data_IF_689265764980
#
_entry.id   IF_689265764980
#
_cell.length_a   1.000
_cell.length_b   1.000
_cell.length_c   1.000
_cell.angle_alpha   90.00
_cell.angle_beta   90.00
_cell.angle_gamma   90.00
#
_symmetry.space_group_name_H-M   'P 1'
#
loop_
_entity.id
_entity.type
_entity.pdbx_description
1 polymer ?
#
# COMPACT_ATOMS: atom_id res chain seq x y z
N UNK A 1 -63.98 24.78 -16.02
CA UNK A 1 -64.00 25.48 -14.40
C UNK A 1 -63.79 24.18 -13.59
N UNK A 2 -62.61 24.35 -13.11
CA UNK A 2 -61.76 23.70 -11.45
C UNK A 2 -60.18 23.19 -12.36
N UNK A 3 -59.71 23.87 -11.42
CA UNK A 3 -58.32 24.18 -11.51
C UNK A 3 -57.42 22.84 -11.08
N UNK A 4 -56.34 22.42 -11.60
CA UNK A 4 -55.60 21.21 -10.55
C UNK A 4 -54.17 22.33 -10.90
N UNK A 5 -53.21 23.02 -10.38
CA UNK A 5 -52.76 22.77 -9.05
C UNK A 5 -51.18 22.40 -9.85
N UNK A 6 -50.37 22.98 -9.79
CA UNK A 6 -48.65 23.50 -10.06
C UNK A 6 -48.22 22.51 -8.66
N UNK A 7 -47.68 21.27 -9.05
CA UNK A 7 -47.08 20.75 -8.11
C UNK A 7 -45.61 21.24 -8.53
N UNK A 8 -45.09 21.93 -7.22
CA UNK A 8 -43.84 22.11 -6.80
C UNK A 8 -43.26 20.69 -6.24
N UNK A 9 -42.44 19.91 -7.39
CA UNK A 9 -41.86 19.17 -7.06
C UNK A 9 -40.42 19.55 -6.27
N UNK A 10 -40.51 20.18 -5.45
CA UNK A 10 -39.34 20.15 -4.15
C UNK A 10 -38.49 18.93 -3.77
N UNK A 11 -38.02 18.45 -4.67
CA UNK A 11 -36.16 17.47 -3.98
C UNK A 11 -35.38 17.57 -5.22
N UNK A 12 -34.58 18.43 -5.30
CA UNK A 12 -33.07 17.98 -5.28
C UNK A 12 -32.28 17.06 -5.01
N UNK A 13 -32.52 15.95 -5.04
CA UNK A 13 -32.11 14.99 -4.08
C UNK A 13 -31.51 14.18 -5.69
N UNK A 14 -29.99 14.55 -5.40
CA UNK A 14 -28.67 13.96 -6.26
C UNK A 14 -28.73 13.19 -5.53
N UNK A 15 -29.43 11.90 -6.39
CA UNK A 15 -29.34 10.57 -5.63
C UNK A 15 -28.50 10.17 -6.72
N UNK A 16 -27.67 10.21 -6.66
CA UNK A 16 -26.31 9.25 -7.90
C UNK A 16 -26.65 7.69 -8.07
N UNK A 17 -27.66 7.47 -8.62
CA UNK A 17 -27.89 6.31 -9.15
C UNK A 17 -26.76 5.81 -10.05
N UNK A 18 -25.51 4.76 -9.46
CA UNK A 18 -24.92 4.22 -9.52
C UNK A 18 -25.17 3.00 -10.15
N UNK A 19 -25.64 3.06 -11.68
CA UNK A 19 -26.64 2.11 -12.39
C UNK A 19 -25.23 1.29 -12.44
N UNK A 20 -25.24 -0.13 -12.13
CA UNK A 20 -24.55 -1.34 -12.65
C UNK A 20 -24.42 -1.72 -13.96
N UNK A 21 -22.78 -1.48 -14.41
CA UNK A 21 -22.74 -2.18 -15.82
C UNK A 21 -22.95 -3.58 -15.85
N UNK A 22 -24.30 -3.50 -16.74
CA UNK A 22 -24.44 -5.13 -17.08
C UNK A 22 -24.05 -5.32 -18.99
N UNK A 23 -22.54 -5.89 -18.62
CA UNK A 23 -22.68 -7.45 -19.96
C UNK A 23 -21.02 -7.20 -20.11
N UNK A 24 -20.44 -8.47 -19.32
CA UNK A 24 -19.24 -8.95 -19.73
C UNK A 24 -18.24 -9.05 -18.56
N UNK A 25 -18.75 -9.68 -17.52
CA UNK A 25 -17.90 -9.63 -16.32
C UNK A 25 -17.88 -8.54 -15.28
N UNK A 26 -18.62 -9.00 -14.26
CA UNK A 26 -18.94 -7.97 -13.37
C UNK A 26 -17.66 -7.08 -12.80
N UNK A 27 -17.18 -6.15 -13.38
CA UNK A 27 -16.03 -5.47 -12.44
C UNK A 27 -15.80 -5.69 -11.19
N UNK A 28 -16.98 -5.36 -10.28
CA UNK A 28 -16.89 -6.07 -9.08
C UNK A 28 -16.57 -7.22 -8.57
N UNK A 29 -16.12 -8.02 -10.01
CA UNK A 29 -16.01 -9.70 -9.67
C UNK A 29 -14.51 -9.84 -9.78
N UNK A 30 -13.71 -9.39 -10.35
CA UNK A 30 -12.75 -9.05 -10.64
C UNK A 30 -11.21 -8.57 -9.76
N UNK A 31 -10.39 -8.59 -9.32
CA UNK A 31 -9.42 -8.01 -8.35
C UNK A 31 -9.18 -6.75 -9.01
N UNK A 32 -8.37 -7.02 -10.08
CA UNK A 32 -8.22 -5.33 -10.96
C UNK A 32 -9.02 -4.35 -10.99
N UNK A 33 -10.57 -4.95 -11.36
CA UNK A 33 -11.66 -3.54 -11.22
C UNK A 33 -12.31 -3.21 -9.86
N UNK A 34 -12.08 -4.22 -9.16
CA UNK A 34 -12.23 -3.66 -7.81
C UNK A 34 -11.56 -2.51 -7.21
N UNK A 35 -10.44 -2.88 -7.42
CA UNK A 35 -9.44 -1.76 -6.93
C UNK A 35 -9.55 -0.18 -8.34
N UNK A 36 -9.85 -0.81 -9.24
CA UNK A 36 -9.68 0.64 -10.10
C UNK A 36 -11.28 1.52 -9.50
N UNK A 37 -12.45 0.58 -8.74
CA UNK A 37 -13.66 0.84 -8.71
C UNK A 37 -13.12 1.68 -7.36
N UNK A 38 -12.68 1.11 -6.48
CA UNK A 38 -12.47 2.44 -5.20
C UNK A 38 -11.56 3.40 -5.78
N UNK A 39 -10.63 3.23 -6.42
CA UNK A 39 -9.61 4.64 -6.99
C UNK A 39 -10.66 5.80 -7.63
N UNK A 40 -11.54 5.43 -8.34
CA UNK A 40 -12.82 5.94 -9.42
C UNK A 40 -13.31 6.74 -8.45
N UNK A 41 -14.00 5.66 -7.10
CA UNK A 41 -14.94 6.15 -6.04
C UNK A 41 -14.62 7.20 -5.72
N UNK A 42 -13.42 7.47 -5.35
CA UNK A 42 -12.75 8.35 -4.45
C UNK A 42 -11.91 9.37 -5.51
N UNK A 43 -12.31 9.70 -6.69
CA UNK A 43 -12.09 10.29 -7.46
C UNK A 43 -10.18 10.87 -7.83
N UNK A 44 -9.52 9.29 -7.43
CA UNK A 44 -8.09 9.41 -7.55
C UNK A 44 -7.25 9.08 -8.97
N UNK A 45 -6.66 10.54 -9.75
CA UNK A 45 -6.08 9.79 -10.52
C UNK A 45 -4.91 8.66 -10.70
N UNK A 46 -4.98 7.96 -11.69
CA UNK A 46 -4.17 7.18 -11.91
C UNK A 46 -2.79 7.66 -11.99
N UNK A 47 -2.80 8.36 -12.56
CA UNK A 47 -0.89 9.23 -13.25
C UNK A 47 -0.86 9.70 -11.71
N UNK A 48 -1.72 10.48 -10.51
CA UNK A 48 -1.09 11.19 -9.62
C UNK A 48 -0.05 9.73 -8.70
N UNK A 49 -1.12 8.82 -8.67
CA UNK A 49 -0.44 7.25 -8.11
C UNK A 49 0.69 6.93 -8.35
N UNK A 50 0.83 7.31 -9.60
CA UNK A 50 2.35 6.78 -10.63
C UNK A 50 2.97 7.89 -9.86
N UNK A 51 3.05 9.12 -10.16
CA UNK A 51 3.89 9.92 -9.75
C UNK A 51 4.47 9.86 -8.33
N UNK A 52 3.79 9.50 -7.46
CA UNK A 52 3.98 9.43 -6.03
C UNK A 52 4.56 8.15 -5.75
N UNK A 53 3.68 6.76 -6.25
CA UNK A 53 4.77 5.87 -5.44
C UNK A 53 5.77 5.22 -6.80
N UNK A 54 6.21 6.32 -7.49
CA UNK A 54 7.16 6.55 -8.70
C UNK A 54 7.09 4.86 -9.13
N UNK A 55 5.54 3.89 -9.39
CA UNK A 55 5.06 3.01 -9.97
C UNK A 55 4.85 3.14 -11.40
N UNK A 56 4.79 3.01 -12.69
CA UNK A 56 4.86 3.05 -13.99
C UNK A 56 3.00 2.91 -13.80
N UNK A 57 2.34 3.99 -14.89
CA UNK A 57 1.23 4.14 -15.28
C UNK A 57 0.65 2.76 -16.15
N UNK A 58 1.32 2.21 -16.87
CA UNK A 58 0.99 0.94 -17.32
C UNK A 58 1.12 -0.20 -16.65
N UNK A 59 1.64 -0.22 -15.77
CA UNK A 59 1.86 -1.43 -14.52
C UNK A 59 0.64 -1.41 -13.60
N UNK A 60 0.15 0.03 -13.31
CA UNK A 60 -1.05 -0.01 -12.27
C UNK A 60 -2.09 -0.39 -13.22
N UNK A 61 -2.29 0.39 -14.58
CA UNK A 61 -3.05 -0.13 -15.60
C UNK A 61 -3.00 -1.68 -15.69
N UNK A 62 -2.20 -2.38 -15.47
CA UNK A 62 -2.06 -3.55 -15.67
C UNK A 62 -2.68 -4.60 -14.55
N UNK A 63 -2.30 -3.53 -13.61
CA UNK A 63 -3.17 -4.32 -12.07
C UNK A 63 -4.45 -3.99 -12.01
N UNK A 64 -5.21 -3.30 -12.76
CA UNK A 64 -6.84 -2.72 -12.55
C UNK A 64 -7.44 -3.65 -14.09
N UNK A 65 -6.41 -3.81 -14.86
CA UNK A 65 -7.20 -4.99 -16.23
C UNK A 65 -6.76 -6.42 -15.62
N UNK A 66 -6.06 -7.05 -14.27
CA UNK A 66 -5.88 -8.40 -13.79
C UNK A 66 -4.74 -9.10 -15.05
N UNK A 67 -3.71 -7.98 -15.57
CA UNK A 67 -2.54 -8.48 -16.51
C UNK A 67 -1.73 -7.57 -15.67
N UNK A 68 -0.96 -8.79 -14.83
CA UNK A 68 0.52 -8.53 -14.38
C UNK A 68 1.38 -9.40 -14.82
N UNK A 69 1.69 -9.61 -15.70
CA UNK A 69 2.66 -10.08 -16.63
C UNK A 69 3.72 -9.21 -16.83
N UNK A 70 4.01 -8.02 -16.75
CA UNK A 70 5.07 -7.20 -17.02
C UNK A 70 5.33 -6.98 -15.70
N UNK A 71 4.78 -7.22 -14.05
CA UNK A 71 5.20 -6.90 -13.35
C UNK A 71 6.61 -7.54 -12.35
N UNK A 72 7.32 -6.54 -11.78
CA UNK A 72 8.25 -7.21 -11.47
C UNK A 72 8.32 -8.87 -10.53
N UNK A 73 8.91 -9.59 -10.63
CA UNK A 73 9.21 -10.51 -9.47
C UNK A 73 10.07 -10.32 -8.28
N UNK A 74 9.97 -11.45 -7.35
CA UNK A 74 10.49 -10.92 -5.85
C UNK A 74 9.50 -10.18 -5.25
N UNK A 75 10.29 -9.72 -4.26
CA UNK A 75 9.81 -8.98 -3.49
C UNK A 75 9.39 -7.96 -3.34
N UNK A 76 9.78 -7.61 -5.18
CA UNK A 76 9.11 -5.70 -5.15
C UNK A 76 7.58 -6.17 -5.84
N UNK A 77 7.46 -7.32 -5.70
CA UNK A 77 5.77 -7.42 -6.53
C UNK A 77 4.67 -7.00 -5.15
N UNK A 78 5.04 -7.43 -3.87
CA UNK A 78 3.90 -7.24 -3.14
C UNK A 78 4.13 -5.95 -2.59
N UNK A 79 5.60 -5.17 -2.60
CA UNK A 79 5.27 -4.03 -2.07
C UNK A 79 4.56 -2.77 -3.10
N UNK A 80 5.17 -3.35 -4.28
CA UNK A 80 3.88 -2.32 -5.50
C UNK A 80 2.64 -2.37 -5.04
N UNK A 81 2.01 -3.99 -4.83
CA UNK A 81 0.31 -3.89 -3.82
C UNK A 81 0.47 -3.14 -2.89
N UNK A 82 0.74 -3.22 -1.91
CA UNK A 82 0.63 -2.45 -0.85
C UNK A 82 0.52 -0.98 -1.08
N UNK A 83 1.72 0.01 -1.42
CA UNK A 83 1.77 0.89 -1.92
C UNK A 83 0.58 1.58 -2.71
N UNK A 84 -0.13 0.42 -3.88
CA UNK A 84 -1.07 1.09 -4.73
C UNK A 84 -2.30 1.07 -3.38
N UNK A 85 -2.47 -0.01 -2.63
CA UNK A 85 -3.71 0.03 -1.96
C UNK A 85 -4.04 0.85 -1.07
N UNK A 86 -2.57 1.79 -0.14
CA UNK A 86 -2.30 2.81 0.65
C UNK A 86 -3.01 4.01 0.25
N UNK A 87 -2.08 3.73 -1.11
CA UNK A 87 -2.34 5.11 -2.28
C UNK A 87 -3.82 5.50 -2.18
N UNK A 88 -5.04 4.44 -2.23
CA UNK A 88 -6.02 4.68 -2.83
C UNK A 88 -6.78 4.71 -1.17
N UNK A 89 -6.24 4.47 -0.32
CA UNK A 89 -6.74 4.40 1.33
C UNK A 89 -7.55 3.09 1.05
N UNK A 90 -7.15 2.27 0.83
CA UNK A 90 -7.72 0.78 1.29
C UNK A 90 -6.64 -0.14 2.15
N UNK A 91 -7.21 -0.83 3.20
CA UNK A 91 -6.07 -1.70 3.94
C UNK A 91 -5.33 -2.70 3.18
N UNK A 92 -4.07 -2.55 2.87
CA UNK A 92 -3.09 -2.91 2.35
C UNK A 92 -2.91 -4.86 2.49
N UNK A 93 -3.26 -4.77 3.48
CA UNK A 93 -2.64 -6.68 3.80
C UNK A 93 -3.62 -7.59 3.47
N UNK A 94 -5.32 -7.36 3.80
CA UNK A 94 -5.97 -7.87 2.98
C UNK A 94 -5.58 -8.39 1.74
N UNK A 95 -5.71 -6.81 0.91
CA UNK A 95 -5.59 -6.93 -0.51
C UNK A 95 -3.91 -7.55 -1.06
N UNK A 96 -2.88 -7.63 -0.27
CA UNK A 96 -1.48 -7.92 -0.52
C UNK A 96 -1.62 -9.38 -0.60
N UNK A 97 -2.10 -10.30 0.77
CA UNK A 97 -3.03 -11.59 1.07
C UNK A 97 -3.53 -12.27 -0.35
N UNK A 98 -4.95 -11.31 -1.08
CA UNK A 98 -5.08 -12.02 -2.24
C UNK A 98 -4.91 -11.81 -3.53
N UNK A 99 -3.99 -10.59 -3.60
CA UNK A 99 -2.88 -10.63 -4.89
C UNK A 99 -2.17 -12.05 -4.61
N UNK A 100 -0.96 -12.29 -3.59
CA UNK A 100 -0.51 -13.69 -3.39
C UNK A 100 -1.31 -14.55 -4.10
N UNK A 101 -2.30 -14.91 -3.53
CA UNK A 101 -3.23 -16.34 -3.61
C UNK A 101 -3.63 -16.26 -5.08
N UNK A 102 -3.63 -15.09 -5.67
CA UNK A 102 -4.25 -15.22 -7.41
C UNK A 102 -2.88 -15.31 -8.08
N UNK A 103 -2.01 -14.97 -7.80
CA UNK A 103 -0.62 -14.03 -8.97
C UNK A 103 0.45 -14.22 -7.90
N UNK A 104 0.84 -16.18 -7.83
CA UNK A 104 1.57 -16.71 -7.44
C UNK A 104 3.03 -16.05 -8.14
N UNK A 105 3.85 -16.20 -7.17
CA UNK A 105 5.29 -15.47 -7.85
C UNK A 105 6.00 -16.85 -8.17
N UNK A 106 6.23 -16.89 -9.98
CA UNK A 106 7.47 -18.10 -10.33
C UNK A 106 8.50 -18.22 -9.32
N UNK A 107 9.49 -17.10 -8.73
CA UNK A 107 10.97 -17.17 -7.90
C UNK A 107 10.61 -17.74 -6.66
N UNK A 108 8.76 -17.64 -6.21
CA UNK A 108 8.83 -17.76 -4.28
C UNK A 108 9.11 -18.93 -4.53
N UNK A 109 8.17 -20.27 -5.39
CA UNK A 109 8.38 -21.43 -5.88
C UNK A 109 9.89 -21.95 -5.45
N UNK A 110 10.68 -21.79 -5.94
CA UNK A 110 12.32 -22.40 -6.12
C UNK A 110 12.86 -22.19 -4.01
N UNK A 111 12.33 -21.13 -3.77
CA UNK A 111 12.74 -20.72 -1.95
C UNK A 111 12.25 -21.81 -1.21
N UNK A 112 10.80 -22.24 -1.44
CA UNK A 112 9.97 -22.87 -0.22
C UNK A 112 10.85 -24.38 -0.62
N UNK A 113 11.59 -24.76 -1.25
CA UNK A 113 11.88 -26.09 -1.21
C UNK A 113 12.66 -25.95 -0.63
N UNK A 114 14.12 -25.36 -0.01
CA UNK A 114 15.24 -25.03 0.25
C UNK A 114 15.26 -25.39 2.06
N UNK A 115 14.36 -24.72 2.71
CA UNK A 115 13.86 -24.83 4.00
C UNK A 115 13.58 -25.45 4.88
N UNK A 116 13.45 -27.43 4.42
CA UNK A 116 13.25 -28.41 4.99
C UNK A 116 14.39 -28.80 5.65
N UNK A 117 15.25 -28.40 6.47
CA UNK A 117 16.19 -28.50 7.87
C UNK A 117 15.52 -29.12 8.86
N UNK A 118 14.78 -30.29 8.96
CA UNK A 118 14.12 -30.28 10.07
C UNK A 118 15.40 -30.49 11.33
N UNK A 119 15.20 -29.56 12.65
CA UNK A 119 16.18 -29.68 13.89
C UNK A 119 15.90 -30.98 14.05
N UNK A 120 17.05 -31.75 14.15
CA UNK A 120 17.63 -32.60 14.91
C UNK A 120 17.65 -32.22 16.53
N UNK A 121 17.05 -32.62 17.23
CA UNK A 121 17.05 -32.56 19.01
C UNK A 121 18.49 -32.76 19.68
N UNK A 122 19.55 -32.38 20.07
CA UNK A 122 20.35 -32.61 20.66
C UNK A 122 20.35 -31.96 21.88
N UNK A 123 20.14 -32.49 23.15
CA UNK A 123 20.54 -31.83 24.00
C UNK A 123 22.07 -32.12 24.46
N UNK A 124 22.57 -31.41 25.04
CA UNK A 124 23.57 -31.86 26.23
C UNK A 124 24.45 -30.18 26.43
N UNK A 125 24.26 -29.95 27.57
CA UNK A 125 24.76 -28.62 28.32
C UNK A 125 26.34 -28.72 28.68
N UNK A 126 27.47 -27.62 28.40
CA UNK A 126 28.43 -27.63 28.92
C UNK A 126 28.58 -25.96 29.41
N UNK A 127 28.80 -25.68 30.40
CA UNK A 127 29.05 -24.22 31.19
C UNK A 127 30.59 -23.83 30.45
N UNK A 128 30.76 -22.91 30.46
CA UNK A 128 32.13 -22.13 31.12
C UNK A 128 32.34 -20.42 30.84
N UNK A 129 32.26 -19.32 31.33
CA UNK A 129 32.86 -18.23 31.79
C UNK A 129 33.58 -17.34 30.69
N UNK A 130 33.32 -16.41 30.24
CA UNK A 130 33.96 -15.87 29.72
C UNK A 130 33.86 -13.88 29.63
N UNK A 131 33.98 -13.47 30.51
CA UNK A 131 33.96 -11.75 31.31
C UNK A 131 33.30 -10.86 29.82
N UNK A 132 32.44 -9.82 30.35
CA UNK A 132 31.77 -9.11 29.70
C UNK A 132 32.77 -7.64 29.83
N UNK A 133 33.80 -7.42 28.75
CA UNK A 133 34.66 -6.35 28.29
C UNK A 133 33.93 -5.05 28.30
N UNK A 134 33.99 -4.67 29.71
CA UNK A 134 32.63 -3.13 29.73
C UNK A 134 34.00 -2.28 28.88
N UNK A 135 33.30 -1.55 27.93
CA UNK A 135 34.11 -0.65 26.95
C UNK A 135 34.18 0.55 27.64
N UNK A 136 34.46 1.71 28.86
CA UNK A 136 34.46 2.67 28.78
C UNK A 136 35.14 3.83 28.17
N UNK A 137 34.44 4.34 27.10
CA UNK A 137 34.83 5.22 26.21
C UNK A 137 34.00 6.21 27.19
N UNK A 138 35.34 7.02 27.64
CA UNK A 138 35.89 8.47 28.34
C UNK A 138 35.75 9.33 27.13
N UNK A 139 34.57 9.86 26.37
CA UNK A 139 34.74 11.19 25.58
C UNK A 139 35.00 12.42 26.40
N UNK A 140 36.60 12.69 26.34
CA UNK A 140 36.55 14.26 26.94
C UNK A 140 36.54 15.45 25.88
N UNK A 141 34.88 16.18 26.15
CA UNK A 141 34.89 17.12 25.78
C UNK A 141 35.28 18.69 25.78
N UNK A 142 36.45 18.57 25.09
CA UNK A 142 37.31 20.22 25.28
C UNK A 142 36.65 20.76 24.56
N UNK A 143 35.80 21.69 24.88
CA UNK A 143 34.80 22.98 24.69
C UNK A 143 34.96 23.71 23.18
N UNK A 144 33.79 24.29 22.50
CA UNK A 144 33.25 25.68 22.17
C UNK A 144 34.17 26.06 20.61
N UNK A 145 33.35 27.19 20.06
CA UNK A 145 33.57 27.74 18.85
C UNK A 145 33.20 26.66 17.82
N UNK A 146 32.04 27.09 16.81
CA UNK A 146 31.84 28.25 16.43
C UNK A 146 30.27 28.51 16.32
N UNK A 147 29.88 29.66 16.11
CA UNK A 147 28.49 30.54 16.03
C UNK A 147 28.18 30.34 14.82
N UNK A 148 26.74 29.72 14.74
CA UNK A 148 26.08 30.72 13.89
C UNK A 148 25.98 30.19 12.19
N UNK A 149 25.70 29.84 11.51
CA UNK A 149 24.66 30.37 10.44
C UNK A 149 23.20 29.56 9.86
N UNK A 150 21.87 30.22 9.79
CA UNK A 150 21.07 29.74 8.48
C UNK A 150 20.36 28.90 9.05
N UNK A 151 18.67 29.57 9.50
CA UNK A 151 17.33 29.31 9.20
C UNK A 151 17.46 28.69 8.06
N UNK A 152 16.89 27.70 7.55
CA UNK A 152 15.46 27.28 6.99
C UNK A 152 14.79 25.78 7.29
N UNK A 153 13.50 25.92 7.22
CA UNK A 153 12.29 24.88 7.07
C UNK A 153 12.50 23.80 7.83
N UNK A 154 11.67 24.01 8.72
CA UNK A 154 11.08 22.44 9.33
C UNK A 154 9.36 22.12 8.67
N UNK A 155 9.00 21.16 8.39
CA UNK A 155 8.01 21.06 8.02
C UNK A 155 7.75 19.46 7.95
N UNK A 156 7.12 19.37 9.73
CA UNK A 156 6.65 18.09 10.42
C UNK A 156 5.32 19.17 9.97
N UNK A 157 4.37 18.77 10.25
CA UNK A 157 2.66 19.48 10.43
C UNK A 157 1.93 19.55 9.00
N UNK A 158 1.59 18.69 8.26
CA UNK A 158 0.57 18.65 7.25
C UNK A 158 -0.05 17.61 7.72
N UNK A 159 -0.32 17.61 9.25
CA UNK A 159 -1.22 16.37 9.89
C UNK A 159 -2.51 17.15 10.57
N UNK A 160 -2.92 18.11 10.04
CA UNK A 160 -3.88 19.01 10.58
C UNK A 160 -4.81 19.50 9.44
N UNK A 161 -5.56 18.92 8.85
CA UNK A 161 -6.54 19.27 8.07
C UNK A 161 -7.21 17.68 7.46
N UNK A 162 -7.64 16.91 8.71
CA UNK A 162 -8.60 15.80 8.74
C UNK A 162 -10.01 16.96 9.23
N UNK A 163 -10.78 17.69 8.98
CA UNK A 163 -12.15 18.43 8.89
C UNK A 163 -12.95 18.06 7.51
#
# INVERSE_FOLDING_TARGET
MMPLRIAFASSCSARVHIEPYRCGGEPMESFGGRLRYERERRQINLRSIAETTKISVPLLEGLERDDVSRWPSGIFRKSFVRVYAEAIGLDPEPVVREFVERYPDPLEVETAVHTTVRPKPVSTAVSSSSRPLSIKLTITWSGSVFSGIGRLVDSKIVRLLFY
#
